data_IF_759073237161
#
_entry.id   IF_759073237161
#
_cell.length_a   1.000
_cell.length_b   1.000
_cell.length_c   1.000
_cell.angle_alpha   90.00
_cell.angle_beta   90.00
_cell.angle_gamma   90.00
#
_symmetry.space_group_name_H-M   'P 1'
#
loop_
_entity.id
_entity.type
_entity.pdbx_description
1 polymer ?
#
# COMPACT_ATOMS: atom_id res chain seq x y z
N UNK A 1 26.41 -52.44 15.77
CA UNK A 1 26.73 -50.59 16.13
C UNK A 1 25.96 -50.46 15.33
N UNK A 2 24.71 -49.58 15.71
CA UNK A 2 24.27 -48.86 14.76
C UNK A 2 24.33 -47.51 14.66
N UNK A 3 24.66 -47.37 13.16
CA UNK A 3 25.32 -46.20 12.93
C UNK A 3 24.26 -45.01 12.97
N UNK A 4 24.01 -44.02 13.73
CA UNK A 4 23.00 -43.64 13.94
C UNK A 4 23.24 -41.96 13.44
N UNK A 5 23.34 -42.33 12.04
CA UNK A 5 23.40 -41.12 11.04
C UNK A 5 22.23 -40.15 10.71
N UNK A 6 22.36 -39.01 11.57
CA UNK A 6 21.18 -38.37 11.88
C UNK A 6 21.01 -37.25 9.74
N UNK A 7 20.40 -37.97 9.24
CA UNK A 7 20.09 -37.07 8.12
C UNK A 7 20.19 -35.35 8.46
N UNK A 8 20.68 -34.56 7.61
CA UNK A 8 20.71 -33.39 7.87
C UNK A 8 19.34 -32.65 7.33
N UNK A 9 18.94 -32.14 8.42
CA UNK A 9 17.47 -31.26 8.56
C UNK A 9 17.27 -30.45 7.35
N UNK A 10 17.04 -30.22 6.44
CA UNK A 10 17.04 -29.65 5.33
C UNK A 10 15.79 -28.43 5.86
N UNK A 11 16.37 -27.25 6.09
CA UNK A 11 15.58 -26.35 6.12
C UNK A 11 13.97 -26.21 5.59
N UNK A 12 13.22 -25.85 5.86
CA UNK A 12 11.61 -26.05 5.65
C UNK A 12 11.55 -24.93 4.18
N UNK A 13 11.07 -25.60 3.16
CA UNK A 13 11.03 -24.20 2.37
C UNK A 13 10.31 -23.23 2.52
N UNK A 14 11.18 -21.89 2.03
CA UNK A 14 10.42 -20.43 2.35
C UNK A 14 8.89 -20.55 2.33
N UNK A 15 8.14 -20.42 3.40
CA UNK A 15 6.26 -20.36 3.71
C UNK A 15 6.38 -19.21 2.34
N UNK A 16 5.41 -19.47 1.71
CA UNK A 16 4.36 -18.42 0.93
C UNK A 16 4.08 -17.17 1.57
N UNK A 17 4.11 -15.86 1.27
CA UNK A 17 3.89 -14.75 2.34
C UNK A 17 2.22 -14.64 2.31
N UNK A 18 2.26 -14.21 3.11
CA UNK A 18 0.67 -14.24 4.05
C UNK A 18 0.20 -13.08 3.49
N UNK A 19 -1.36 -12.72 2.90
CA UNK A 19 -1.92 -11.33 2.72
C UNK A 19 -1.72 -10.53 3.24
N UNK A 20 -1.00 -10.49 4.68
CA UNK A 20 -0.48 -9.20 5.20
C UNK A 20 1.03 -9.07 4.61
N UNK A 21 1.73 -10.07 4.32
CA UNK A 21 2.58 -9.65 4.01
C UNK A 21 2.60 -9.18 2.57
N UNK A 22 1.76 -9.68 2.20
CA UNK A 22 2.08 -8.99 0.44
C UNK A 22 1.46 -7.93 0.43
N UNK A 23 0.24 -7.39 1.40
CA UNK A 23 -0.33 -5.87 1.52
C UNK A 23 0.94 -5.00 1.89
N UNK A 24 1.80 -5.35 2.95
CA UNK A 24 2.95 -4.96 3.48
C UNK A 24 4.09 -4.38 2.55
N UNK A 25 4.43 -5.63 1.22
CA UNK A 25 5.21 -5.53 0.21
C UNK A 25 4.54 -4.41 -0.54
N UNK A 26 3.58 -4.74 -1.01
CA UNK A 26 3.09 -3.18 -1.38
C UNK A 26 2.57 -1.87 -1.35
N UNK A 27 2.60 -2.09 -0.08
CA UNK A 27 2.41 -0.48 0.74
C UNK A 27 4.06 -0.10 0.20
N UNK A 28 4.53 -0.74 0.77
CA UNK A 28 6.72 -0.64 0.71
C UNK A 28 6.95 0.24 -0.61
N UNK A 29 6.13 -0.94 -1.47
CA UNK A 29 6.92 -0.36 -2.98
C UNK A 29 5.72 1.00 -3.74
N UNK A 30 4.52 1.15 -2.96
CA UNK A 30 3.70 2.10 -3.33
C UNK A 30 4.16 3.59 -2.57
N UNK A 31 4.73 3.69 -1.59
CA UNK A 31 5.65 4.30 -0.99
C UNK A 31 6.70 4.96 -1.45
N UNK A 32 7.50 3.91 -2.05
CA UNK A 32 8.93 4.30 -3.07
C UNK A 32 8.56 4.65 -4.03
N UNK A 33 7.71 4.00 -4.55
CA UNK A 33 6.96 5.02 -6.00
C UNK A 33 6.46 6.64 -5.73
N UNK A 34 5.90 6.87 -4.18
CA UNK A 34 5.61 8.16 -4.27
C UNK A 34 7.15 9.56 -3.92
N UNK A 35 7.94 8.92 -2.99
CA UNK A 35 9.21 9.14 -2.82
C UNK A 35 9.88 9.48 -4.15
N UNK A 36 9.82 8.46 -5.70
CA UNK A 36 10.46 8.44 -6.41
C UNK A 36 9.85 10.12 -7.73
N UNK A 37 8.95 10.25 -6.98
CA UNK A 37 7.86 11.57 -8.01
C UNK A 37 8.38 12.58 -7.19
N UNK A 38 8.92 12.41 -6.07
CA UNK A 38 9.77 13.35 -5.55
C UNK A 38 8.16 14.02 -4.65
N UNK A 39 7.28 13.26 -4.05
CA UNK A 39 6.66 13.40 -3.02
C UNK A 39 7.07 12.84 -1.56
N UNK A 40 6.79 13.54 -0.67
CA UNK A 40 6.82 13.26 0.97
C UNK A 40 5.90 12.23 1.18
N UNK A 41 5.97 11.06 1.82
CA UNK A 41 5.70 10.25 2.43
C UNK A 41 4.88 10.65 4.11
N UNK A 42 4.08 11.33 4.72
CA UNK A 42 3.85 11.79 5.86
C UNK A 42 3.39 10.98 6.86
N UNK A 43 2.81 9.91 6.54
CA UNK A 43 2.57 9.26 7.37
C UNK A 43 1.67 8.09 6.42
N UNK A 44 1.78 6.34 7.12
CA UNK A 44 1.64 5.35 6.67
C UNK A 44 0.86 4.49 7.67
N UNK A 45 -0.30 3.69 7.38
CA UNK A 45 -1.05 3.07 8.32
C UNK A 45 -1.82 3.77 9.36
N UNK A 46 -2.43 5.13 8.99
CA UNK A 46 -2.33 5.66 9.50
C UNK A 46 -3.99 5.07 10.46
N UNK A 47 -4.25 4.90 11.52
CA UNK A 47 -5.72 4.14 11.43
C UNK A 47 -6.43 4.93 13.10
N UNK A 48 -7.73 4.68 13.00
CA UNK A 48 -8.42 5.21 14.19
C UNK A 48 -9.08 3.82 14.28
N UNK A 49 -10.25 4.05 15.10
CA UNK A 49 -11.43 3.55 15.57
C UNK A 49 -12.37 3.78 14.25
N UNK A 50 -12.36 4.58 13.00
CA UNK A 50 -13.67 4.50 12.19
C UNK A 50 -12.34 4.27 11.12
N UNK A 51 -11.55 3.30 10.65
CA UNK A 51 -10.81 3.30 9.51
C UNK A 51 -9.56 3.44 9.80
N UNK A 52 -8.54 3.19 8.93
CA UNK A 52 -7.60 3.26 8.05
C UNK A 52 -7.23 3.91 6.75
N UNK A 53 -6.37 4.99 6.52
CA UNK A 53 -5.40 5.40 5.49
C UNK A 53 -4.18 4.76 5.20
N UNK A 54 -3.93 3.93 4.11
CA UNK A 54 -2.93 3.49 3.68
C UNK A 54 -1.22 4.74 3.83
N UNK A 55 -1.51 5.50 2.82
CA UNK A 55 -0.84 6.42 3.00
C UNK A 55 -0.93 7.90 2.92
N UNK A 56 -0.21 8.82 3.62
CA UNK A 56 -0.75 9.75 3.18
C UNK A 56 0.59 10.69 3.20
N UNK A 57 0.41 11.51 1.44
CA UNK A 57 1.46 12.24 1.15
C UNK A 57 1.48 13.35 0.73
N UNK A 58 2.69 14.07 0.05
CA UNK A 58 2.64 15.87 0.13
C UNK A 58 3.13 15.74 -1.26
N UNK A 59 2.49 16.13 -2.09
CA UNK A 59 2.98 16.52 -3.92
C UNK A 59 2.89 18.31 -3.95
N UNK A 60 3.96 18.81 -3.06
CA UNK A 60 3.98 20.75 -3.33
C UNK A 60 3.04 20.51 -1.68
N UNK A 61 1.79 21.26 -1.80
CA UNK A 61 1.01 21.29 -1.38
C UNK A 61 -0.26 21.23 -1.22
N UNK A 62 -0.21 20.22 -2.08
CA UNK A 62 -1.66 19.22 -2.53
C UNK A 62 -1.37 18.01 -1.17
N UNK A 63 -2.48 17.87 -0.66
CA UNK A 63 -1.89 16.65 0.32
C UNK A 63 -2.99 15.39 -0.71
N UNK A 64 -2.08 14.48 -0.47
CA UNK A 64 -2.28 13.37 -1.26
C UNK A 64 -2.94 12.08 -0.64
N UNK A 65 -3.82 11.16 -0.60
CA UNK A 65 -4.68 10.71 0.58
C UNK A 65 -4.30 9.13 -1.31
N UNK A 66 -3.66 8.50 -0.77
CA UNK A 66 -3.35 6.85 -1.34
C UNK A 66 -3.68 5.86 -0.72
N UNK A 67 -4.91 5.29 -1.80
CA UNK A 67 -4.92 3.95 -1.68
C UNK A 67 -4.31 2.81 -2.07
N UNK A 68 -3.49 1.75 -1.80
CA UNK A 68 -2.76 0.84 -2.45
C UNK A 68 -3.53 -0.37 -2.46
N UNK A 69 -3.99 -0.75 -3.59
CA UNK A 69 -4.30 -1.90 -4.09
C UNK A 69 -3.39 -2.93 -4.17
N UNK A 70 -3.23 -4.24 -3.96
CA UNK A 70 -1.76 -4.61 -3.73
C UNK A 70 -2.62 -6.47 -4.20
N UNK A 71 -2.10 -6.89 -5.36
CA UNK A 71 -2.68 -7.95 -5.70
C UNK A 71 -0.93 -9.08 -5.79
N UNK A 72 -1.05 -10.37 -5.53
CA UNK A 72 -0.14 -11.27 -6.14
C UNK A 72 -1.00 -12.31 -6.75
N UNK A 73 -1.95 -12.63 -7.65
CA UNK A 73 -3.00 -13.29 -8.82
C UNK A 73 -3.07 -12.75 -9.83
N UNK A 74 -2.95 -13.40 -10.58
CA UNK A 74 -3.14 -13.42 -11.66
C UNK A 74 -4.32 -12.42 -12.62
N UNK A 75 -4.99 -12.40 -12.08
CA UNK A 75 -6.58 -12.01 -12.00
C UNK A 75 -6.22 -10.57 -11.86
N UNK A 76 -6.59 -9.56 -12.98
CA UNK A 76 -6.56 -8.18 -12.92
C UNK A 76 -7.95 -7.59 -12.86
N UNK A 77 -8.32 -6.98 -11.74
CA UNK A 77 -9.25 -6.44 -11.73
C UNK A 77 -9.08 -4.70 -11.94
N UNK A 78 -10.06 -3.99 -12.00
CA UNK A 78 -9.87 -2.19 -12.13
C UNK A 78 -9.52 -1.72 -10.87
N UNK A 79 -8.21 -1.18 -10.49
CA UNK A 79 -7.93 -1.06 -9.00
C UNK A 79 -8.81 0.30 -8.97
N UNK A 80 -9.63 1.06 -9.46
CA UNK A 80 -9.95 2.00 -9.26
C UNK A 80 -11.71 1.47 -8.65
N UNK A 81 -12.04 0.45 -9.40
CA UNK A 81 -13.13 -0.74 -8.64
C UNK A 81 -12.97 -0.32 -7.45
N UNK A 82 -12.06 -0.32 -6.54
CA UNK A 82 -11.78 -0.91 -4.88
C UNK A 82 -12.22 0.19 -4.07
N UNK A 83 -12.08 1.43 -4.79
CA UNK A 83 -12.97 2.55 -4.24
C UNK A 83 -14.33 3.49 -4.43
N UNK A 84 -14.95 2.71 -3.58
CA UNK A 84 -16.49 3.00 -3.54
C UNK A 84 -16.96 4.12 -2.76
N UNK A 85 -18.12 4.86 -3.64
CA UNK A 85 -18.29 5.79 -2.60
C UNK A 85 -18.64 5.67 -1.67
N UNK A 86 -19.11 4.99 -0.48
CA UNK A 86 -18.89 5.01 0.75
C UNK A 86 -17.53 4.97 1.30
N UNK A 87 -16.28 3.97 0.78
CA UNK A 87 -14.95 3.64 1.08
C UNK A 87 -14.49 5.23 0.71
N UNK A 88 -14.58 6.62 0.13
CA UNK A 88 -14.33 7.66 -0.23
C UNK A 88 -14.95 8.14 0.61
N UNK A 89 -15.93 8.14 1.49
CA UNK A 89 -17.05 8.90 2.24
C UNK A 89 -15.85 8.81 3.44
N UNK A 90 -15.57 7.50 3.83
CA UNK A 90 -14.90 6.94 4.95
C UNK A 90 -13.20 7.64 4.82
N UNK A 91 -13.00 7.53 3.87
CA UNK A 91 -11.34 8.42 3.38
C UNK A 91 -11.63 9.89 3.80
N UNK A 92 -12.33 10.55 3.52
CA UNK A 92 -12.83 12.10 3.28
C UNK A 92 -12.84 12.53 4.95
N UNK A 93 -13.34 11.57 5.85
CA UNK A 93 -13.55 11.87 7.37
C UNK A 93 -12.39 11.39 8.13
N UNK A 94 -11.84 10.53 7.70
CA UNK A 94 -10.02 10.09 8.39
C UNK A 94 -9.51 11.23 7.98
N UNK A 95 -9.16 11.42 6.93
CA UNK A 95 -7.95 12.72 6.55
C UNK A 95 -8.59 14.27 6.84
N UNK A 96 -10.24 14.50 7.81
CA UNK A 96 -10.16 15.58 8.46
C UNK A 96 -9.68 15.19 9.64
N UNK A 97 -9.28 13.97 10.19
CA UNK A 97 -9.02 13.56 12.03
C UNK A 97 -7.96 14.10 11.58
N UNK A 98 -6.86 13.50 10.75
CA UNK A 98 -5.48 13.23 10.64
C UNK A 98 -5.16 14.89 10.88
N UNK A 99 -5.83 15.75 9.77
CA UNK A 99 -5.80 16.92 9.64
C UNK A 99 -5.84 18.10 11.03
N UNK A 100 -6.74 17.50 11.46
CA UNK A 100 -7.29 18.02 13.22
C UNK A 100 -5.49 17.59 14.07
N UNK A 101 -5.12 16.93 13.60
CA UNK A 101 -3.79 16.52 14.69
C UNK A 101 -2.98 17.07 13.64
N UNK A 102 -2.66 17.47 12.79
CA UNK A 102 -1.31 18.00 11.71
C UNK A 102 -1.67 19.23 11.45
N UNK A 103 -2.07 20.26 12.17
CA UNK A 103 -2.02 21.06 11.78
C UNK A 103 -1.04 22.19 11.39
N UNK A 104 -0.04 22.31 11.22
CA UNK A 104 1.73 23.06 11.28
C UNK A 104 2.06 23.10 10.11
N UNK A 105 0.95 22.76 8.98
CA UNK A 105 1.74 22.83 7.50
C UNK A 105 -0.28 22.90 7.17
N UNK A 106 -0.22 24.18 6.11
CA UNK A 106 -1.26 24.63 5.04
C UNK A 106 -1.06 23.80 3.51
N UNK A 107 -2.27 23.11 3.22
CA UNK A 107 -3.04 23.05 1.90
C UNK A 107 -3.63 23.42 0.89
N UNK A 108 -3.15 23.76 -0.46
CA UNK A 108 -4.04 23.91 -1.28
C UNK A 108 -5.29 23.18 -2.00
N UNK A 109 -4.95 21.92 -1.70
CA UNK A 109 -6.01 20.66 -2.01
C UNK A 109 -6.01 19.80 -1.27
N UNK A 110 -6.90 18.81 -1.22
CA UNK A 110 -6.66 17.56 -1.28
C UNK A 110 -6.68 16.59 -2.24
N UNK A 111 -6.33 15.65 -2.55
CA UNK A 111 -6.41 14.55 -3.26
C UNK A 111 -6.65 13.03 -3.41
N UNK A 112 -7.01 12.17 -4.05
CA UNK A 112 -7.60 11.06 -3.22
C UNK A 112 -7.19 10.29 -4.74
N UNK A 113 -6.13 9.49 -4.57
CA UNK A 113 -5.50 8.60 -5.59
C UNK A 113 -5.10 7.04 -5.09
N UNK A 114 -4.95 6.27 -6.25
CA UNK A 114 -5.16 4.53 -5.97
C UNK A 114 -3.60 4.51 -5.85
N UNK A 115 -3.13 3.58 -5.94
CA UNK A 115 -1.85 2.89 -6.50
C UNK A 115 -1.83 1.27 -6.41
N UNK A 116 -1.57 0.57 -7.47
CA UNK A 116 -2.20 -0.26 -7.64
C UNK A 116 -0.57 -0.85 -7.90
N UNK A 117 -0.72 -2.10 -7.27
CA UNK A 117 0.91 -2.86 -7.03
C UNK A 117 0.34 -4.55 -7.54
N UNK A 118 1.15 -4.79 -8.79
CA UNK A 118 0.75 -6.25 -9.25
C UNK A 118 2.09 -6.58 -8.93
N UNK A 119 2.02 -7.52 -7.87
CA UNK A 119 3.37 -8.25 -7.42
C UNK A 119 3.30 -10.04 -9.09
N UNK A 120 4.44 -10.08 -8.87
CA UNK A 120 4.76 -11.81 -9.63
C UNK A 120 3.97 -12.78 -9.07
N UNK A 121 2.82 -13.56 -9.07
CA UNK A 121 2.20 -14.34 -9.03
C UNK A 121 3.16 -15.77 -8.41
N UNK A 122 3.76 -15.99 -9.34
CA UNK A 122 4.90 -17.05 -8.49
C UNK A 122 6.06 -16.53 -7.85
N UNK A 123 6.22 -15.57 -7.71
CA UNK A 123 7.15 -14.78 -6.62
C UNK A 123 7.29 -13.63 -6.27
N UNK A 124 6.26 -13.44 -5.18
CA UNK A 124 5.65 -12.14 -5.14
C UNK A 124 6.88 -11.02 -4.39
N UNK A 125 7.68 -11.97 -3.56
CA UNK A 125 8.99 -10.90 -3.12
C UNK A 125 10.09 -10.59 -4.50
N UNK A 126 9.78 -11.17 -5.05
CA UNK A 126 10.30 -10.53 -6.41
C UNK A 126 9.70 -9.02 -6.73
N UNK A 127 10.18 -8.48 -6.22
CA UNK A 127 9.56 -6.94 -6.18
C UNK A 127 10.14 -6.02 -7.91
N UNK A 128 11.18 -6.58 -8.37
CA UNK A 128 11.74 -5.63 -9.51
C UNK A 128 10.65 -5.88 -10.31
N UNK A 129 9.56 -7.47 -9.90
CA UNK A 129 8.85 -7.37 -10.89
C UNK A 129 7.79 -7.21 -11.20
N UNK A 130 7.35 -6.50 -10.14
CA UNK A 130 6.16 -5.79 -9.85
C UNK A 130 5.89 -5.03 -10.53
N UNK A 131 4.49 -4.60 -11.04
CA UNK A 131 4.06 -3.73 -11.89
C UNK A 131 2.90 -2.56 -11.05
N UNK A 132 3.34 -1.36 -11.28
CA UNK A 132 3.32 0.05 -10.66
C UNK A 132 1.68 0.65 -11.33
N UNK A 133 1.08 0.96 -10.74
CA UNK A 133 0.00 1.88 -11.53
C UNK A 133 -0.51 3.06 -10.80
N UNK A 134 -0.33 3.97 -11.04
CA UNK A 134 -1.21 5.08 -10.36
C UNK A 134 -2.04 5.87 -10.92
N UNK A 135 -2.83 5.79 -10.30
CA UNK A 135 -4.29 6.55 -10.78
C UNK A 135 -4.54 7.59 -9.70
N UNK A 136 -4.63 8.93 -10.30
CA UNK A 136 -4.28 10.28 -9.79
C UNK A 136 -5.48 10.79 -9.94
N UNK A 137 -6.54 11.31 -8.77
CA UNK A 137 -7.91 12.45 -8.96
C UNK A 137 -8.81 11.26 -9.04
N UNK A 138 -8.89 10.12 -8.10
CA UNK A 138 -10.36 9.12 -8.32
C UNK A 138 -11.44 10.06 -7.54
N UNK A 139 -12.18 10.00 -8.15
CA UNK A 139 -13.36 10.72 -8.05
C UNK A 139 -13.27 12.30 -7.74
N UNK A 140 -12.45 12.89 -8.97
CA UNK A 140 -12.51 13.99 -8.82
C UNK A 140 -13.66 14.91 -9.33
#
# INVERSE_FOLDING_TARGET
MSDNVSRPVLPDPPSRPSAADIGRIGEDIAADHLRGLGWAVLDRNWRNRFGELDLIAADATVLVVVEVKTRASRVFGDPVAAVTPEKLARMRRLIRQWLADNRDRWWVAIRFDVVSVQLDSRDPCATERAVVRHHRGVFA
#
